data_IF_027035279301
#
_entry.id   IF_027035279301
#
_cell.length_a   1.000
_cell.length_b   1.000
_cell.length_c   1.000
_cell.angle_alpha   90.00
_cell.angle_beta   90.00
_cell.angle_gamma   90.00
#
_symmetry.space_group_name_H-M   'P 1'
#
loop_
_entity.id
_entity.type
_entity.pdbx_description
1 polymer ?
#
# COMPACT_ATOMS: atom_id res chain seq x y z
N UNK A 1 16.43 2.61 -12.35
CA UNK A 1 16.82 1.30 -12.07
C UNK A 1 15.73 0.34 -12.02
N UNK A 2 15.59 -0.51 -11.86
CA UNK A 2 14.08 -1.40 -11.58
C UNK A 2 14.96 -2.76 -11.44
N UNK A 3 14.05 -3.04 -9.81
CA UNK A 3 14.75 -4.68 -9.27
C UNK A 3 13.61 -5.83 -9.34
N UNK A 4 13.24 -6.74 -9.69
CA UNK A 4 12.31 -6.99 -10.09
C UNK A 4 12.24 -8.29 -8.49
N UNK A 5 11.45 -8.31 -7.90
CA UNK A 5 11.25 -9.21 -7.22
C UNK A 5 10.63 -10.58 -6.40
N UNK A 6 10.58 -11.32 -5.54
CA UNK A 6 9.60 -12.54 -5.66
C UNK A 6 8.62 -12.02 -4.29
N UNK A 7 7.57 -12.73 -3.97
CA UNK A 7 6.47 -12.29 -2.99
C UNK A 7 6.94 -12.30 -2.10
N UNK A 8 7.93 -13.10 -1.92
CA UNK A 8 8.55 -13.20 0.03
C UNK A 8 9.26 -11.38 0.14
N UNK A 9 9.49 -10.44 -0.84
CA UNK A 9 10.09 -9.38 -0.56
C UNK A 9 9.44 -8.77 -0.49
N UNK A 10 7.77 -8.63 -0.70
CA UNK A 10 6.57 -7.54 -0.55
C UNK A 10 6.34 -7.44 0.20
N UNK A 11 7.26 -7.17 1.36
CA UNK A 11 6.46 -6.57 2.50
C UNK A 11 7.25 -5.44 2.60
N UNK A 12 6.31 -4.12 3.60
CA UNK A 12 6.84 -2.79 3.22
C UNK A 12 8.19 -2.53 3.78
N UNK A 13 8.68 -2.94 4.97
CA UNK A 13 10.01 -2.37 5.41
C UNK A 13 10.95 -2.70 4.42
N UNK A 14 11.16 -3.75 3.77
CA UNK A 14 12.20 -3.91 2.13
C UNK A 14 11.85 -3.10 1.30
N UNK A 15 10.58 -2.67 0.93
CA UNK A 15 9.96 -2.15 -0.49
C UNK A 15 10.17 -0.58 -0.01
N UNK A 16 10.25 -0.12 1.27
CA UNK A 16 10.08 1.43 1.49
C UNK A 16 11.89 1.39 1.28
N UNK A 17 12.39 0.91 2.30
CA UNK A 17 14.17 0.98 2.04
C UNK A 17 14.72 0.80 0.34
N UNK A 18 14.01 0.05 -0.60
CA UNK A 18 14.56 -0.23 -2.32
C UNK A 18 14.29 0.70 -2.88
N UNK A 19 12.72 1.13 -2.08
CA UNK A 19 12.64 3.04 -2.92
C UNK A 19 13.23 4.00 -2.58
N UNK A 20 13.92 4.01 -1.17
CA UNK A 20 14.32 5.00 -0.49
C UNK A 20 16.21 5.49 -1.28
N UNK A 21 16.65 4.30 -1.77
CA UNK A 21 17.75 4.29 -2.61
C UNK A 21 17.37 4.26 -4.07
N UNK A 22 16.78 4.49 -4.56
CA UNK A 22 16.02 5.40 -5.81
C UNK A 22 15.55 3.75 -6.80
N UNK A 23 15.79 3.08 -6.40
CA UNK A 23 14.95 1.40 -7.01
C UNK A 23 13.30 1.42 -7.68
N UNK A 24 12.80 1.56 -8.54
CA UNK A 24 11.72 0.92 -8.98
C UNK A 24 11.29 -0.40 -8.65
N UNK A 25 10.51 -0.87 -7.82
CA UNK A 25 10.40 -2.31 -7.49
C UNK A 25 9.15 -3.17 -8.35
N UNK A 26 8.95 -3.71 -9.35
CA UNK A 26 8.46 -5.26 -9.55
C UNK A 26 8.56 -6.22 -9.13
N UNK A 27 7.42 -6.91 -7.97
CA UNK A 27 6.77 -8.18 -7.58
C UNK A 27 5.82 -8.24 -7.67
N UNK A 28 5.71 -10.17 -7.18
CA UNK A 28 4.56 -10.23 -6.99
C UNK A 28 3.95 -10.06 -5.49
N UNK A 29 2.47 -9.84 -5.76
CA UNK A 29 2.27 -9.58 -4.38
C UNK A 29 1.79 -10.69 -3.62
N UNK A 30 2.43 -11.01 -2.14
CA UNK A 30 1.66 -12.29 -1.63
C UNK A 30 0.34 -12.80 -1.61
N UNK A 31 -0.30 -13.77 -2.19
CA UNK A 31 -1.57 -14.11 -1.54
C UNK A 31 -2.44 -14.12 -1.20
N UNK A 32 -2.09 -13.57 0.27
CA UNK A 32 -2.25 -13.04 1.69
C UNK A 32 -2.78 -11.57 1.64
N UNK A 33 -1.90 -11.13 0.91
CA UNK A 33 -1.63 -9.14 0.69
C UNK A 33 -3.12 -8.43 1.06
N UNK A 34 -3.55 -7.62 1.73
CA UNK A 34 -4.47 -7.00 1.35
C UNK A 34 -3.80 -5.16 1.07
N UNK A 35 -4.48 -5.30 0.48
CA UNK A 35 -4.17 -3.52 0.05
C UNK A 35 -5.79 -2.52 0.34
N UNK A 36 -4.85 -1.42 1.07
CA UNK A 36 -5.99 -0.41 1.59
C UNK A 36 -5.85 0.78 0.58
N UNK A 37 -6.17 1.69 0.71
CA UNK A 37 -5.80 3.22 0.27
C UNK A 37 -5.39 3.52 1.70
N UNK A 38 -4.85 4.98 1.62
CA UNK A 38 -4.50 5.44 2.39
C UNK A 38 -5.74 6.28 3.17
N UNK A 39 -5.73 5.98 4.62
CA UNK A 39 -7.05 6.92 5.53
C UNK A 39 -6.52 8.57 5.26
N UNK A 40 -7.65 9.22 4.41
CA UNK A 40 -7.10 10.66 4.11
C UNK A 40 -8.13 11.58 5.33
N UNK A 41 -8.70 11.16 6.00
CA UNK A 41 -9.88 11.88 7.10
C UNK A 41 -9.16 12.20 8.02
N UNK A 42 -9.61 13.40 8.96
CA UNK A 42 -9.01 13.69 9.99
C UNK A 42 -8.93 12.03 11.22
N UNK A 43 -7.99 12.64 11.94
CA UNK A 43 -7.72 12.27 13.18
C UNK A 43 -9.02 12.18 14.15
N UNK A 44 -9.48 10.99 14.92
CA UNK A 44 -11.12 10.86 15.75
C UNK A 44 -10.63 11.83 17.01
N UNK A 45 -9.37 12.05 17.36
CA UNK A 45 -9.20 12.58 18.72
C UNK A 45 -9.37 11.56 20.43
N UNK A 46 -9.87 10.21 19.77
CA UNK A 46 -10.18 9.73 20.54
C UNK A 46 -8.76 8.80 21.57
N UNK A 47 -8.33 8.27 22.13
CA UNK A 47 -7.11 7.46 22.72
C UNK A 47 -6.81 6.26 21.98
N UNK A 48 -5.89 6.08 21.26
CA UNK A 48 -5.20 4.39 20.86
C UNK A 48 -4.48 5.43 19.57
N UNK A 49 -4.04 4.40 18.69
CA UNK A 49 -3.75 4.71 16.93
C UNK A 49 -4.49 5.57 16.28
N UNK A 50 -3.96 6.36 15.48
CA UNK A 50 -4.54 7.19 14.67
C UNK A 50 -5.15 5.69 13.39
N UNK A 51 -6.34 6.54 12.46
CA UNK A 51 -6.10 5.06 11.68
C UNK A 51 -5.59 5.38 10.74
N UNK A 52 -5.16 4.71 9.75
CA UNK A 52 -4.06 4.82 8.58
C UNK A 52 -4.60 3.98 7.45
N UNK A 53 -5.85 3.01 7.53
CA UNK A 53 -6.15 2.42 6.63
C UNK A 53 -7.09 3.17 6.04
N UNK A 54 -7.76 3.20 4.57
CA UNK A 54 -8.95 3.39 3.93
C UNK A 54 -10.01 2.63 3.64
N UNK A 55 -10.60 2.63 2.16
CA UNK A 55 -11.27 1.24 1.43
C UNK A 55 -10.23 -0.07 1.41
N UNK A 56 -10.55 -1.19 1.44
CA UNK A 56 -9.77 -2.01 0.73
C UNK A 56 -10.20 -2.15 -0.59
N UNK A 57 -8.88 -2.64 -1.48
CA UNK A 57 -8.91 -2.53 -2.64
C UNK A 57 -9.40 -3.97 -3.09
N UNK A 58 -10.40 -3.65 -4.16
CA UNK A 58 -10.91 -5.24 -4.41
C UNK A 58 -10.16 -5.65 -5.95
N UNK A 59 -9.46 -5.75 -6.04
CA UNK A 59 -8.29 -6.47 -7.39
C UNK A 59 -9.19 -6.63 -8.45
N UNK A 60 -9.88 -7.72 -8.23
CA UNK A 60 -10.85 -8.08 -9.06
C UNK A 60 -11.74 -7.12 -9.71
N UNK A 61 -11.97 -6.50 -8.84
CA UNK A 61 -13.08 -5.10 -9.30
C UNK A 61 -12.47 -3.63 -9.39
N UNK A 62 -11.85 -3.22 -10.20
CA UNK A 62 -10.86 -2.31 -9.81
C UNK A 62 -11.71 -0.80 -10.71
N UNK A 63 -11.67 0.11 -9.32
CA UNK A 63 -12.97 1.01 -9.06
C UNK A 63 -12.10 1.95 -10.08
N UNK A 64 -12.67 2.58 -11.08
CA UNK A 64 -12.87 3.53 -12.08
C UNK A 64 -13.35 4.88 -10.97
N UNK A 65 -12.54 5.72 -10.86
CA UNK A 65 -12.73 7.05 -10.82
C UNK A 65 -11.89 7.18 -9.36
N UNK A 66 -10.80 8.22 -9.11
CA UNK A 66 -10.28 9.07 -8.84
C UNK A 66 -11.49 10.19 -8.33
N UNK A 67 -12.28 10.05 -7.15
CA UNK A 67 -12.71 11.37 -6.49
C UNK A 67 -12.06 12.37 -5.81
N UNK A 68 -11.28 13.00 -6.28
CA UNK A 68 -10.78 13.84 -5.30
C UNK A 68 -11.45 15.10 -5.00
N UNK A 69 -12.55 14.83 -4.07
CA UNK A 69 -13.58 16.25 -3.74
C UNK A 69 -12.21 17.06 -2.69
#
# INVERSE_FOLDING_TARGET
KVLVADSAFSKRPFIDKVMKMGFHVASRLRHDAALFYIWDGEPTGKPGRPRVKGDKIDVRKPVGGINLS
#
